data_IF_719943055817
#
_entry.id   IF_719943055817
#
_cell.length_a   1.000
_cell.length_b   1.000
_cell.length_c   1.000
_cell.angle_alpha   90.00
_cell.angle_beta   90.00
_cell.angle_gamma   90.00
#
_symmetry.space_group_name_H-M   'P 1'
#
loop_
_entity.id
_entity.type
_entity.pdbx_description
1 polymer ?
#
# COMPACT_ATOMS: atom_id res chain seq x y z
N UNK A 1 21.15 65.13 -9.78
CA UNK A 1 20.35 64.39 -10.20
C UNK A 1 20.62 62.68 -10.17
N UNK A 2 20.26 61.75 -8.97
CA UNK A 2 20.60 60.85 -8.52
C UNK A 2 19.67 59.68 -9.47
N UNK A 3 20.40 59.09 -10.44
CA UNK A 3 19.26 57.58 -10.76
C UNK A 3 19.83 56.67 -9.79
N UNK A 4 18.64 56.44 -8.88
CA UNK A 4 18.28 55.13 -8.54
C UNK A 4 17.78 54.18 -9.10
N UNK A 5 18.83 53.04 -9.32
CA UNK A 5 19.23 51.82 -10.60
C UNK A 5 18.23 51.01 -9.41
N UNK A 6 16.94 51.09 -9.96
CA UNK A 6 15.64 49.64 -9.87
C UNK A 6 16.89 48.63 -9.92
N UNK A 7 16.71 47.94 -8.69
CA UNK A 7 17.49 46.33 -8.73
C UNK A 7 16.18 45.86 -8.09
N UNK A 8 16.02 44.69 -9.49
CA UNK A 8 14.64 43.91 -8.78
C UNK A 8 15.06 43.12 -8.23
N UNK A 9 14.13 42.67 -6.80
CA UNK A 9 14.38 41.50 -6.08
C UNK A 9 14.12 40.41 -6.95
N UNK A 10 15.24 39.23 -6.81
CA UNK A 10 15.26 38.05 -7.75
C UNK A 10 14.73 37.41 -6.06
N UNK A 11 12.95 37.35 -5.90
CA UNK A 11 12.87 36.10 -5.17
C UNK A 11 13.60 34.86 -5.70
N UNK A 12 14.66 34.57 -4.64
CA UNK A 12 14.81 32.82 -4.90
C UNK A 12 13.69 32.09 -4.60
N UNK A 13 12.92 31.06 -5.71
CA UNK A 13 12.37 30.68 -5.36
C UNK A 13 13.20 29.71 -4.85
N UNK A 14 12.94 29.09 -3.14
CA UNK A 14 13.13 27.78 -2.84
C UNK A 14 12.25 27.15 -3.65
N UNK A 15 12.78 26.25 -4.78
CA UNK A 15 11.87 25.40 -4.93
C UNK A 15 12.48 24.16 -4.15
N UNK A 16 11.75 24.25 -2.52
CA UNK A 16 11.12 23.23 -1.94
C UNK A 16 10.99 21.91 -2.69
N UNK A 17 12.01 21.41 -3.22
CA UNK A 17 12.61 20.19 -3.15
C UNK A 17 11.39 18.99 -2.76
N UNK A 18 9.68 18.95 -3.19
CA UNK A 18 8.72 17.77 -2.63
C UNK A 18 9.71 17.06 -2.24
N UNK A 19 9.89 16.41 -1.10
CA UNK A 19 11.30 15.50 -0.12
C UNK A 19 10.26 14.55 -0.68
N UNK A 20 10.28 13.83 -1.55
CA UNK A 20 10.14 12.51 -2.33
C UNK A 20 11.23 11.65 -1.34
N UNK A 21 10.36 11.41 0.06
CA UNK A 21 10.83 10.56 0.46
C UNK A 21 10.66 9.20 -0.05
N UNK A 22 11.60 8.39 -0.73
CA UNK A 22 11.68 7.11 -1.37
C UNK A 22 11.78 6.37 -0.75
N UNK A 23 10.40 6.05 -0.45
CA UNK A 23 10.05 5.05 0.83
C UNK A 23 10.29 3.70 0.04
N UNK A 24 11.03 3.02 0.86
CA UNK A 24 11.26 1.47 0.80
C UNK A 24 10.06 0.62 0.08
N UNK A 25 9.45 0.69 -0.96
CA UNK A 25 7.99 0.15 -0.60
C UNK A 25 8.05 -1.49 -0.94
N UNK A 26 8.05 -2.23 -0.48
CA UNK A 26 7.35 -3.64 -0.30
C UNK A 26 6.05 -4.24 -1.32
N UNK A 27 6.17 -4.86 -1.85
CA UNK A 27 4.92 -5.22 -2.59
C UNK A 27 4.35 -6.70 -1.76
N UNK A 28 2.84 -6.87 -1.99
CA UNK A 28 2.66 -7.70 -1.43
C UNK A 28 1.53 -8.89 -2.37
N UNK A 29 2.43 -10.14 -3.18
CA UNK A 29 1.73 -11.13 -3.48
C UNK A 29 0.12 -11.75 -3.35
N UNK A 30 -0.76 -11.20 -3.39
CA UNK A 30 -2.27 -11.85 -2.97
C UNK A 30 -2.52 -13.14 -3.62
N UNK A 31 -3.11 -14.19 -3.07
CA UNK A 31 -3.16 -15.54 -3.59
C UNK A 31 -4.74 -15.50 -3.51
N UNK A 32 -5.46 -14.73 -4.49
CA UNK A 32 -6.50 -14.06 -5.70
C UNK A 32 -7.22 -15.78 -5.20
N UNK A 33 -7.01 -16.77 -5.65
CA UNK A 33 -7.81 -18.30 -5.59
C UNK A 33 -7.80 -18.52 -4.04
N UNK A 34 -7.22 -18.55 -3.04
CA UNK A 34 -7.53 -18.58 -1.83
C UNK A 34 -8.45 -17.38 -1.28
N UNK A 35 -8.13 -16.22 -1.46
CA UNK A 35 -9.40 -15.13 -1.45
C UNK A 35 -10.68 -15.36 -1.65
N UNK A 36 -10.53 -15.57 -2.90
CA UNK A 36 -12.18 -15.92 -3.41
C UNK A 36 -12.43 -17.00 -2.75
N UNK A 37 -12.00 -18.42 -2.52
CA UNK A 37 -12.76 -19.28 -1.93
C UNK A 37 -13.10 -18.68 -0.12
N UNK A 38 -11.82 -18.10 0.07
CA UNK A 38 -12.38 -17.69 1.53
C UNK A 38 -13.54 -16.86 1.80
N UNK A 39 -14.00 -15.56 0.82
CA UNK A 39 -14.84 -15.71 0.34
C UNK A 39 -15.90 -15.93 0.30
N UNK A 40 -15.83 -17.20 -0.55
CA UNK A 40 -17.21 -18.24 -0.64
C UNK A 40 -17.23 -18.59 0.61
N UNK A 41 -16.70 -19.24 1.33
CA UNK A 41 -16.99 -19.91 2.57
C UNK A 41 -18.05 -19.18 3.63
N UNK A 42 -17.49 -17.57 3.71
CA UNK A 42 -18.01 -16.96 4.69
C UNK A 42 -19.71 -16.29 3.67
N UNK A 43 -19.50 -16.59 2.99
CA UNK A 43 -20.87 -16.03 1.72
C UNK A 43 -21.06 -14.67 1.16
N UNK A 44 -19.68 -14.45 1.24
CA UNK A 44 -19.24 -12.28 0.94
C UNK A 44 -18.91 -12.84 -1.01
N UNK A 45 -18.40 -13.42 -1.17
CA UNK A 45 -18.24 -13.58 -2.80
C UNK A 45 -19.54 -13.40 -3.72
N UNK A 46 -21.07 -13.63 -3.24
CA UNK A 46 -21.88 -13.72 -3.96
C UNK A 46 -22.58 -12.21 -3.61
N UNK A 47 -21.74 -11.71 -2.73
CA UNK A 47 -22.17 -10.26 -2.60
C UNK A 47 -21.05 -9.11 -2.84
N UNK A 48 -20.37 -9.59 -4.34
CA UNK A 48 -19.12 -9.03 -4.71
C UNK A 48 -18.15 -8.15 -4.21
N UNK A 49 -17.64 -9.15 -3.06
CA UNK A 49 -16.27 -9.42 -2.20
C UNK A 49 -15.73 -10.12 -3.03
N UNK A 50 -14.81 -9.95 -4.33
CA UNK A 50 -14.36 -10.76 -5.19
C UNK A 50 -13.20 -10.53 -5.14
N UNK A 51 -12.19 -11.47 -5.56
CA UNK A 51 -10.57 -10.83 -6.14
C UNK A 51 -10.39 -11.43 -7.43
N UNK A 52 -9.63 -10.69 -8.21
CA UNK A 52 -8.72 -10.62 -9.55
C UNK A 52 -7.39 -10.27 -9.78
N UNK A 53 -6.65 -10.84 -10.43
CA UNK A 53 -5.23 -10.84 -10.81
C UNK A 53 -4.94 -9.47 -11.27
N UNK A 54 -5.65 -8.67 -11.64
CA UNK A 54 -4.74 -7.67 -12.08
C UNK A 54 -4.79 -5.90 -10.78
N UNK A 55 -5.91 -6.37 -10.07
CA UNK A 55 -6.13 -5.70 -9.09
C UNK A 55 -5.69 -5.90 -8.06
N UNK A 56 -6.51 -6.58 -6.95
CA UNK A 56 -6.33 -7.29 -5.36
C UNK A 56 -4.72 -8.03 -5.76
N UNK A 57 -4.57 -9.11 -6.90
CA UNK A 57 -3.86 -9.63 -6.92
C UNK A 57 -2.15 -9.57 -7.56
N UNK A 58 -2.31 -8.22 -7.82
CA UNK A 58 -1.30 -7.67 -8.29
C UNK A 58 0.01 -6.67 -7.03
N UNK A 59 0.66 -7.25 -6.76
CA UNK A 59 1.66 -6.80 -6.03
C UNK A 59 2.10 -5.63 -5.81
N UNK A 60 1.95 -5.42 -6.58
CA UNK A 60 2.65 -3.35 -7.15
C UNK A 60 1.14 -2.97 -6.62
N UNK A 61 -0.13 -3.08 -6.07
CA UNK A 61 -1.35 -2.48 -5.86
C UNK A 61 -1.30 -2.53 -4.31
N UNK A 62 -0.44 -3.96 -3.54
CA UNK A 62 -0.45 -4.23 -2.24
C UNK A 62 0.53 -3.88 -1.67
N UNK A 63 0.88 -2.68 -1.35
CA UNK A 63 1.87 -1.74 -0.98
C UNK A 63 2.19 -1.49 0.41
N UNK A 64 3.42 -1.80 0.98
CA UNK A 64 3.99 -2.14 2.32
C UNK A 64 4.81 -0.57 2.20
N UNK A 65 4.77 0.60 2.98
CA UNK A 65 5.46 1.85 3.27
C UNK A 65 6.54 1.84 4.42
N UNK A 66 7.75 1.75 3.91
CA UNK A 66 8.38 2.62 4.64
C UNK A 66 9.04 3.85 4.58
N UNK A 67 7.93 5.03 5.69
CA UNK A 67 7.64 6.11 5.36
C UNK A 67 8.96 6.81 5.76
N UNK A 68 10.16 6.63 6.29
CA UNK A 68 11.58 6.97 7.53
C UNK A 68 12.73 6.31 6.61
N UNK A 69 12.29 5.52 6.55
CA UNK A 69 13.56 4.35 5.46
C UNK A 69 14.34 3.92 6.80
N UNK A 70 14.01 3.33 8.04
CA UNK A 70 14.81 2.61 8.89
C UNK A 70 14.13 1.15 8.93
N UNK A 71 14.04 0.85 7.58
CA UNK A 71 13.79 -0.62 6.96
C UNK A 71 12.79 -1.43 8.07
N UNK A 72 12.18 -0.69 8.50
CA UNK A 72 10.68 -1.38 9.32
C UNK A 72 9.40 -0.45 8.39
N UNK A 73 8.36 -1.20 8.17
CA UNK A 73 7.21 -0.91 7.19
C UNK A 73 6.41 -0.70 8.55
N UNK A 74 5.91 1.14 8.05
CA UNK A 74 4.99 2.35 8.87
C UNK A 74 3.29 1.66 8.81
N UNK A 75 3.15 1.66 7.38
CA UNK A 75 1.69 0.96 6.80
C UNK A 75 1.68 0.02 5.61
N UNK A 76 0.51 -0.36 5.46
CA UNK A 76 0.21 -1.08 4.37
C UNK A 76 -1.42 -0.60 3.29
N UNK A 77 -1.29 -0.10 2.32
CA UNK A 77 -1.97 0.09 1.52
C UNK A 77 -2.34 -0.54 0.10
N UNK A 78 -3.36 -0.55 -0.15
CA UNK A 78 -4.09 -1.17 -1.02
C UNK A 78 -4.19 0.09 -2.17
N UNK A 79 -3.69 0.06 -3.43
CA UNK A 79 -3.57 0.99 -3.90
C UNK A 79 -4.13 1.09 -5.16
N UNK A 80 -5.03 2.45 -5.73
CA UNK A 80 -5.93 1.87 -6.98
C UNK A 80 -6.88 0.96 -7.58
N UNK A 81 -8.03 0.51 -5.93
CA UNK A 81 -8.79 -0.68 -6.07
C UNK A 81 -9.84 -0.03 -6.72
N UNK A 82 -10.38 -0.72 -8.14
CA UNK A 82 -11.10 -0.88 -8.86
C UNK A 82 -12.57 0.11 -7.94
N UNK A 83 -12.83 1.50 -8.77
CA UNK A 83 -13.53 2.44 -8.27
C UNK A 83 -13.40 2.89 -6.83
N UNK A 84 -12.84 2.72 -5.83
CA UNK A 84 -12.47 2.76 -4.53
C UNK A 84 -11.62 3.07 -4.40
N UNK A 85 -10.77 3.78 -4.69
CA UNK A 85 -9.54 4.14 -4.46
C UNK A 85 -8.34 3.54 -3.83
N UNK A 86 -7.54 4.19 -2.84
CA UNK A 86 -6.96 4.02 -1.96
C UNK A 86 -7.06 3.31 -0.16
N UNK A 87 -7.05 2.33 -0.14
CA UNK A 87 -7.72 1.52 1.26
C UNK A 87 -6.65 1.36 1.99
N UNK A 88 -6.86 1.82 3.34
CA UNK A 88 -6.17 0.92 4.56
C UNK A 88 -6.13 -0.66 4.70
N UNK A 89 -4.50 -1.52 4.98
CA UNK A 89 -4.78 -2.40 5.51
C UNK A 89 -4.91 -2.36 6.76
N UNK A 90 -5.29 -3.59 7.18
CA UNK A 90 -5.14 -3.93 8.54
C UNK A 90 -5.14 -5.69 8.51
N UNK A 91 -2.79 -5.74 8.85
CA UNK A 91 -2.60 -7.26 8.89
C UNK A 91 -3.02 -8.01 10.25
N UNK A 92 -2.69 -9.03 9.30
CA UNK A 92 -3.04 -9.98 10.78
C UNK A 92 -2.08 -11.48 10.48
N UNK A 93 -1.66 -11.52 11.52
CA UNK A 93 -0.73 -13.32 12.00
C UNK A 93 -1.60 -14.44 11.69
N UNK A 94 -2.98 -14.44 11.53
CA UNK A 94 -3.78 -15.82 11.61
C UNK A 94 -4.54 -16.32 10.49
N UNK A 95 -4.90 -16.90 9.58
CA UNK A 95 -5.68 -16.99 8.92
C UNK A 95 -7.36 -16.62 9.14
N UNK A 96 -7.95 -16.82 10.57
CA UNK A 96 -9.48 -16.37 11.01
C UNK A 96 -8.99 -14.53 11.26
N UNK A 97 -8.16 -14.22 10.66
CA UNK A 97 -8.10 -12.20 11.36
C UNK A 97 -8.59 -11.73 12.45
N UNK A 98 -8.10 -13.13 13.58
CA UNK A 98 -8.39 -13.23 14.71
C UNK A 98 -7.30 -12.10 15.57
N UNK A 99 -5.92 -12.08 14.70
CA UNK A 99 -4.71 -11.54 15.44
C UNK A 99 -4.51 -10.43 14.89
N UNK A 100 -4.31 -9.44 14.79
CA UNK A 100 -3.92 -8.03 14.86
C UNK A 100 -2.66 -8.11 14.51
N UNK A 101 -2.04 -7.96 14.13
CA UNK A 101 -0.21 -8.23 13.71
C UNK A 101 0.21 -6.73 13.31
N UNK A 102 1.29 -6.14 13.88
CA UNK A 102 1.97 -5.19 13.75
C UNK A 102 2.96 -5.06 12.53
N UNK A 103 2.50 -4.27 11.91
CA UNK A 103 2.83 -4.09 10.27
C UNK A 103 4.52 -3.81 10.00
N UNK A 104 4.98 -3.09 11.42
CA UNK A 104 6.87 -3.04 11.37
C UNK A 104 7.38 -4.27 12.12
N UNK A 105 6.65 -5.66 12.04
CA UNK A 105 6.95 -6.85 12.47
C UNK A 105 7.41 -7.89 10.65
N UNK A 106 6.69 -6.99 9.67
CA UNK A 106 6.64 -7.66 8.46
C UNK A 106 7.78 -7.71 7.77
N UNK A 107 8.19 -8.80 7.35
CA UNK A 107 9.86 -8.74 6.57
C UNK A 107 8.99 -9.50 5.22
N UNK A 108 10.02 -8.83 4.12
CA UNK A 108 9.86 -9.72 2.63
C UNK A 108 9.98 -11.45 3.46
N UNK A 109 9.52 -12.11 1.90
CA UNK A 109 9.50 -13.17 2.31
C UNK A 109 8.16 -14.01 3.57
N UNK A 110 7.58 -13.35 3.93
CA UNK A 110 6.84 -13.73 4.64
C UNK A 110 5.27 -13.73 4.37
N UNK A 111 4.44 -14.90 4.47
CA UNK A 111 3.08 -15.04 4.55
C UNK A 111 2.78 -13.94 5.47
N UNK A 112 1.28 -13.37 4.82
CA UNK A 112 0.71 -12.19 5.56
C UNK A 112 -0.68 -12.98 5.33
N UNK A 113 -1.65 -11.92 6.25
CA UNK A 113 -3.14 -12.01 6.49
C UNK A 113 -3.23 -10.33 6.72
N UNK A 114 -4.45 -9.96 5.28
CA UNK A 114 -5.35 -8.96 5.57
C UNK A 114 -6.42 -8.19 5.13
N UNK A 115 -7.13 -7.36 5.35
CA UNK A 115 -8.43 -6.99 5.37
C UNK A 115 -8.21 -5.30 4.53
N UNK A 116 -8.88 -5.44 3.59
CA UNK A 116 -9.14 -3.73 3.25
C UNK A 116 -10.54 -3.44 3.17
N UNK A 117 -11.07 -2.78 3.61
CA UNK A 117 -12.53 -2.09 4.12
C UNK A 117 -12.73 -0.90 3.28
N UNK A 118 -14.09 -1.10 2.17
CA UNK A 118 -14.35 0.24 1.34
C UNK A 118 -15.17 1.12 2.00
N UNK A 119 -15.73 2.04 1.81
CA UNK A 119 -16.57 2.84 2.26
C UNK A 119 -17.78 2.96 1.94
N UNK A 120 -18.04 1.50 1.14
CA UNK A 120 -19.46 0.82 1.05
C UNK A 120 -19.93 -0.12 2.29
N UNK A 121 -18.80 -0.37 2.89
CA UNK A 121 -18.88 -1.39 3.98
C UNK A 121 -18.45 -2.77 3.94
N UNK A 122 -17.99 -3.22 2.30
CA UNK A 122 -17.43 -4.16 2.11
C UNK A 122 -15.90 -4.46 2.94
N UNK A 123 -15.89 -5.50 3.43
CA UNK A 123 -14.68 -6.16 3.70
C UNK A 123 -13.88 -7.25 2.58
N UNK A 124 -12.51 -7.35 2.23
CA UNK A 124 -12.26 -8.38 1.37
C UNK A 124 -10.72 -8.98 2.62
N UNK A 125 -11.06 -10.17 2.06
CA UNK A 125 -9.89 -10.88 3.35
C UNK A 125 -8.87 -11.50 2.10
N UNK A 126 -7.69 -11.21 2.61
CA UNK A 126 -6.04 -11.28 1.56
C UNK A 126 -5.45 -12.59 2.47
N UNK A 127 -4.65 -13.38 1.33
CA UNK A 127 -3.74 -13.86 2.22
C UNK A 127 -2.58 -13.56 1.02
N UNK A 128 -1.40 -13.14 1.13
CA UNK A 128 -0.16 -12.88 0.23
C UNK A 128 0.64 -13.25 0.53
N UNK A 129 2.35 -13.37 0.18
CA UNK A 129 3.81 -13.20 0.44
C UNK A 129 4.02 -11.64 -0.07
N UNK A 130 5.09 -11.35 1.08
CA UNK A 130 5.32 -10.01 0.33
C UNK A 130 7.24 -10.20 -0.24
N UNK A 131 7.05 -9.26 -0.93
CA UNK A 131 8.09 -9.25 -1.99
C UNK A 131 8.74 -8.25 -2.39
N UNK A 132 10.22 -8.14 -2.09
CA UNK A 132 11.32 -6.71 -2.22
C UNK A 132 10.36 -6.36 -3.70
N UNK A 133 9.68 -5.51 -3.36
CA UNK A 133 9.86 -4.09 -4.56
C UNK A 133 9.08 -5.00 -6.21
N UNK A 134 7.96 -5.19 -6.39
CA UNK A 134 7.69 -5.48 -8.10
C UNK A 134 8.22 -3.55 -8.80
N UNK A 135 8.37 -4.43 -10.27
CA UNK A 135 8.50 -3.30 -11.53
C UNK A 135 7.35 -2.21 -11.16
N UNK A 136 7.63 -0.90 -10.93
CA UNK A 136 7.20 0.44 -11.00
C UNK A 136 7.10 1.27 -9.40
N UNK A 137 7.72 0.48 -8.74
CA UNK A 137 8.04 0.71 -7.10
C UNK A 137 9.26 0.70 -6.58
N UNK A 138 10.82 1.31 -7.36
CA UNK A 138 11.75 0.32 -7.16
C UNK A 138 12.29 0.70 -5.60
N UNK A 139 12.60 -0.57 -4.98
CA UNK A 139 13.19 -0.34 -4.01
C UNK A 139 14.39 0.51 -4.00
N UNK A 140 14.57 1.48 -3.51
CA UNK A 140 16.01 2.35 -3.36
C UNK A 140 16.29 2.05 -1.96
N UNK A 141 16.67 1.37 -1.91
CA UNK A 141 18.09 0.80 -0.78
C UNK A 141 18.80 2.06 -0.22
#
# INVERSE_FOLDING_TARGET
MVRKGWVTPKAMVEEFEANEYVAACWGVECDVDWANRFEWRQGDYNKGVTHDNIHCGNASNQVIYDDNNDGKADRMVEEGTDGLGNLLCTIYSDDNYSSVRDVSSVKVGQEIYWTTTAADGRTWNHRGTVVASTPGHPNHS
#
